data_IF_453824874164
#
_entry.id   IF_453824874164
#
_cell.length_a   1.000
_cell.length_b   1.000
_cell.length_c   1.000
_cell.angle_alpha   90.00
_cell.angle_beta   90.00
_cell.angle_gamma   90.00
#
_symmetry.space_group_name_H-M   'P 1'
#
loop_
_entity.id
_entity.type
_entity.pdbx_description
1 polymer ?
#
# COMPACT_ATOMS: atom_id res chain seq x y z
N UNK A 1 -40.12 -25.08 9.21
CA UNK A 1 -40.27 -23.61 9.75
C UNK A 1 -39.22 -23.62 10.89
N UNK A 2 -38.37 -22.54 10.62
CA UNK A 2 -37.72 -21.96 12.21
C UNK A 2 -36.52 -20.35 11.47
N UNK A 3 -37.65 -19.66 10.50
CA UNK A 3 -36.95 -18.38 10.26
C UNK A 3 -37.34 -17.10 10.81
N UNK A 4 -38.24 -17.17 11.98
CA UNK A 4 -39.12 -16.01 13.07
C UNK A 4 -37.94 -15.99 14.05
N UNK A 5 -37.22 -17.21 14.72
CA UNK A 5 -36.46 -17.22 15.99
C UNK A 5 -34.96 -15.98 15.54
N UNK A 6 -34.34 -15.88 14.00
CA UNK A 6 -33.21 -15.24 14.21
C UNK A 6 -33.47 -14.16 13.69
N UNK A 7 -34.48 -13.73 13.09
CA UNK A 7 -34.60 -12.31 13.02
C UNK A 7 -34.96 -11.45 14.77
N UNK A 8 -35.63 -11.93 15.76
CA UNK A 8 -35.68 -12.08 16.97
C UNK A 8 -34.53 -11.44 17.93
N UNK A 9 -33.37 -12.35 17.54
CA UNK A 9 -32.55 -12.93 18.22
C UNK A 9 -31.86 -11.05 17.88
N UNK A 10 -31.55 -11.34 16.55
CA UNK A 10 -30.64 -10.09 15.60
C UNK A 10 -31.36 -8.50 16.42
N UNK A 11 -32.53 -8.72 16.56
CA UNK A 11 -32.79 -7.52 16.60
C UNK A 11 -32.53 -6.80 18.60
N UNK A 12 -32.78 -8.03 19.08
CA UNK A 12 -32.25 -8.19 20.57
C UNK A 12 -30.82 -7.63 20.57
N UNK A 13 -30.16 -8.12 20.03
CA UNK A 13 -28.45 -7.96 19.86
C UNK A 13 -28.17 -6.52 19.48
N UNK A 14 -29.02 -6.39 18.46
CA UNK A 14 -28.68 -4.50 17.85
C UNK A 14 -29.37 -3.77 18.65
N UNK A 15 -30.42 -3.88 19.49
CA UNK A 15 -30.84 -2.68 20.84
C UNK A 15 -29.89 -3.31 22.26
N UNK A 16 -29.33 -3.99 22.80
CA UNK A 16 -28.40 -4.05 23.59
C UNK A 16 -27.38 -3.12 23.29
N UNK A 17 -26.72 -3.76 22.07
CA UNK A 17 -25.27 -3.25 21.35
C UNK A 17 -25.74 -1.32 21.16
N UNK A 18 -27.01 -0.87 20.98
CA UNK A 18 -27.08 0.31 21.13
C UNK A 18 -27.48 0.71 22.49
N UNK A 19 -27.80 0.11 23.28
CA UNK A 19 -27.80 0.37 24.24
C UNK A 19 -26.65 0.60 25.16
N UNK A 20 -25.65 0.15 24.96
CA UNK A 20 -23.92 -0.31 25.92
C UNK A 20 -23.64 0.94 25.20
N UNK A 21 -23.67 1.12 23.59
CA UNK A 21 -22.92 1.84 22.93
C UNK A 21 -23.40 3.11 22.48
N UNK A 22 -23.97 4.31 23.35
CA UNK A 22 -24.15 5.39 23.57
C UNK A 22 -23.48 6.48 22.89
N UNK A 23 -23.16 6.32 21.38
CA UNK A 23 -22.68 7.39 20.80
C UNK A 23 -22.85 9.13 21.32
N UNK A 24 -24.15 9.42 22.09
CA UNK A 24 -24.38 10.53 22.31
C UNK A 24 -23.41 11.01 23.47
N UNK A 25 -22.93 10.25 24.54
CA UNK A 25 -21.73 10.41 25.44
C UNK A 25 -20.85 10.88 25.42
N UNK A 26 -20.45 10.15 24.26
CA UNK A 26 -19.07 10.83 23.82
C UNK A 26 -19.01 11.93 22.74
N UNK A 27 -20.33 12.14 22.55
CA UNK A 27 -20.08 13.73 21.21
C UNK A 27 -20.30 14.50 22.58
N UNK A 28 -20.80 14.50 23.80
CA UNK A 28 -21.06 15.34 24.89
C UNK A 28 -19.34 15.46 25.32
N UNK A 29 -18.80 14.44 25.72
CA UNK A 29 -17.40 14.91 26.21
C UNK A 29 -16.71 15.43 25.32
N UNK A 30 -16.74 15.47 24.08
CA UNK A 30 -15.82 16.01 22.98
C UNK A 30 -14.86 14.83 22.40
N UNK A 31 -14.91 14.17 22.96
CA UNK A 31 -13.88 12.59 22.73
C UNK A 31 -14.43 12.08 21.14
N UNK A 32 -15.23 12.57 20.60
CA UNK A 32 -15.23 12.46 18.85
C UNK A 32 -15.49 13.72 18.39
N UNK A 33 -14.43 14.11 17.68
CA UNK A 33 -14.10 14.88 16.83
C UNK A 33 -15.06 14.96 15.57
N UNK A 34 -16.36 15.23 15.87
CA UNK A 34 -16.91 14.68 14.34
C UNK A 34 -17.27 15.59 13.51
N UNK A 35 -15.99 16.82 13.25
CA UNK A 35 -15.75 17.69 12.70
C UNK A 35 -14.33 16.87 11.93
N UNK A 36 -13.72 16.02 12.18
CA UNK A 36 -13.00 15.48 11.39
C UNK A 36 -13.42 15.29 10.41
N UNK A 37 -12.96 16.58 8.88
CA UNK A 37 -13.20 15.98 7.76
C UNK A 37 -12.57 15.25 7.10
N UNK A 38 -12.51 14.12 7.01
CA UNK A 38 -11.47 13.06 6.60
C UNK A 38 -11.03 13.59 5.21
N UNK A 39 -9.59 13.83 5.28
CA UNK A 39 -9.34 14.31 3.91
C UNK A 39 -9.63 12.75 3.14
N UNK A 40 -9.94 13.69 1.72
CA UNK A 40 -10.03 12.46 0.26
C UNK A 40 -9.00 12.03 0.33
N UNK A 41 -8.81 9.98 0.71
CA UNK A 41 -7.78 9.33 0.44
C UNK A 41 -7.54 9.59 -0.47
N UNK A 42 -5.49 9.77 -0.24
CA UNK A 42 -4.56 10.00 -1.46
C UNK A 42 -4.10 8.58 -1.82
N UNK A 43 -4.18 8.08 -3.30
CA UNK A 43 -3.61 7.35 -3.34
C UNK A 43 -2.43 7.04 -4.53
N UNK A 44 -1.49 6.22 -4.56
CA UNK A 44 -0.39 5.43 -5.12
C UNK A 44 -1.00 4.79 -6.46
N UNK A 45 -1.57 4.84 -7.62
CA UNK A 45 -2.25 3.90 -8.81
C UNK A 45 -1.42 3.04 -8.70
N UNK A 46 -1.83 2.01 -8.93
CA UNK A 46 -1.60 0.78 -9.60
C UNK A 46 -2.28 0.35 -11.06
N UNK A 47 -1.29 -0.38 -11.71
CA UNK A 47 -2.03 -1.27 -12.49
C UNK A 47 -3.69 -1.31 -13.02
N UNK A 48 -4.59 -1.14 -14.08
CA UNK A 48 -5.84 -1.66 -14.24
C UNK A 48 -5.76 -3.12 -13.73
N UNK A 49 -5.69 -3.80 -13.63
CA UNK A 49 -5.61 -5.21 -13.32
C UNK A 49 -5.42 -5.40 -12.20
N UNK A 50 -4.36 -4.68 -11.48
CA UNK A 50 -4.72 -4.50 -10.11
C UNK A 50 -5.60 -4.37 -9.36
N UNK A 51 -6.34 -2.90 -9.79
CA UNK A 51 -7.45 -2.38 -9.60
C UNK A 51 -8.94 -3.45 -9.69
N UNK A 52 -8.89 -3.83 -10.80
CA UNK A 52 -9.96 -4.75 -11.29
C UNK A 52 -9.78 -6.47 -10.41
N UNK A 53 -8.22 -6.66 -9.69
CA UNK A 53 -8.89 -7.61 -9.18
C UNK A 53 -9.21 -7.20 -7.20
N UNK A 54 -8.67 -6.52 -6.84
CA UNK A 54 -8.31 -5.63 -5.78
C UNK A 54 -9.53 -4.76 -5.37
N UNK A 55 -10.68 -4.17 -6.64
CA UNK A 55 -11.24 -2.97 -6.08
C UNK A 55 -10.64 -1.71 -5.43
N UNK A 56 -9.49 -1.93 -5.49
CA UNK A 56 -8.99 -0.55 -4.67
C UNK A 56 -7.60 0.74 -6.16
N UNK A 57 -7.89 1.86 -6.00
CA UNK A 57 -6.77 2.30 -6.68
C UNK A 57 -5.55 1.63 -6.72
N UNK A 58 -5.06 1.44 -5.85
CA UNK A 58 -3.48 1.64 -5.41
C UNK A 58 -3.08 1.07 -3.95
N UNK A 59 -2.53 2.00 -3.64
CA UNK A 59 -1.21 2.05 -2.48
C UNK A 59 -1.97 3.10 -1.68
N UNK A 60 -2.78 3.12 -0.59
CA UNK A 60 -3.44 4.19 0.29
C UNK A 60 -2.20 4.86 0.98
N UNK A 61 -1.97 6.52 0.57
CA UNK A 61 -0.92 7.30 1.33
C UNK A 61 -1.37 7.47 2.94
N UNK A 62 -0.31 7.28 3.49
CA UNK A 62 -0.44 7.28 4.58
C UNK A 62 -0.45 5.95 5.63
N UNK A 63 -0.58 5.03 5.13
CA UNK A 63 -0.87 4.14 5.40
C UNK A 63 0.56 3.01 5.56
N UNK A 64 0.30 1.70 6.01
CA UNK A 64 1.08 0.42 5.93
C UNK A 64 0.60 -0.33 5.23
N UNK A 65 0.86 -1.16 4.06
CA UNK A 65 0.16 -2.12 3.08
C UNK A 65 1.02 -3.70 3.08
N UNK A 66 0.48 -4.37 3.60
CA UNK A 66 1.18 -5.72 3.39
C UNK A 66 0.88 -6.52 2.42
N UNK A 67 1.60 -6.81 1.66
CA UNK A 67 1.34 -7.54 0.20
C UNK A 67 1.83 -9.57 0.73
N UNK A 68 0.71 -10.10 0.62
CA UNK A 68 1.60 -11.29 1.61
C UNK A 68 0.74 -12.43 0.05
N UNK A 69 1.88 -13.60 -0.11
CA UNK A 69 1.27 -14.64 -1.39
C UNK A 69 2.73 -15.43 -1.34
N UNK A 70 2.53 -16.40 -1.80
CA UNK A 70 3.27 -17.14 -2.37
C UNK A 70 4.87 -16.67 -3.14
N UNK A 71 5.89 -17.29 -3.20
CA UNK A 71 6.31 -16.96 -4.38
C UNK A 71 6.17 -16.92 -5.62
N UNK A 72 6.62 -15.72 -6.43
CA UNK A 72 6.33 -15.70 -7.83
C UNK A 72 4.66 -15.28 -8.35
N UNK A 73 3.61 -14.77 -7.18
CA UNK A 73 2.44 -14.45 -7.27
C UNK A 73 2.43 -12.64 -7.53
N UNK A 74 3.72 -11.90 -8.23
CA UNK A 74 3.53 -10.77 -8.53
C UNK A 74 3.55 -9.50 -7.25
N UNK A 75 4.33 -10.30 -6.27
CA UNK A 75 4.48 -9.32 -4.83
C UNK A 75 5.23 -8.25 -5.08
N UNK A 76 6.71 -8.07 -6.04
CA UNK A 76 7.26 -7.66 -5.86
C UNK A 76 7.20 -6.82 -7.22
N UNK A 77 6.90 -7.57 -7.96
CA UNK A 77 6.05 -6.45 -9.49
C UNK A 77 5.18 -5.65 -8.82
N UNK A 78 4.31 -5.52 -8.08
CA UNK A 78 3.17 -5.22 -8.04
C UNK A 78 4.09 -3.79 -6.49
N UNK A 79 4.95 -4.06 -5.80
CA UNK A 79 5.96 -2.86 -5.58
C UNK A 79 6.64 -1.81 -6.79
N UNK A 80 7.02 -2.61 -7.44
CA UNK A 80 7.64 -1.74 -8.43
C UNK A 80 6.46 -0.89 -9.35
N UNK A 81 5.35 -1.20 -9.38
CA UNK A 81 4.69 -1.03 -10.30
C UNK A 81 3.86 0.79 -9.24
N UNK A 82 4.11 0.30 -8.00
CA UNK A 82 4.36 1.42 -7.10
C UNK A 82 4.90 2.76 -7.21
N UNK A 83 6.52 2.14 -7.16
CA UNK A 83 7.66 3.08 -7.28
C UNK A 83 7.80 3.71 -8.55
N UNK A 84 7.05 3.22 -9.75
CA UNK A 84 7.02 3.65 -10.79
C UNK A 84 5.85 4.63 -11.24
N UNK A 85 4.38 4.52 -10.54
CA UNK A 85 3.42 5.31 -10.15
C UNK A 85 4.09 6.74 -9.26
N UNK A 86 4.99 6.11 -8.31
CA UNK A 86 5.27 7.35 -7.04
C UNK A 86 6.57 8.47 -8.33
N UNK A 87 7.43 8.13 -8.38
CA UNK A 87 8.27 8.72 -9.38
C UNK A 87 7.65 9.42 -10.35
N UNK A 88 6.41 8.95 -10.90
CA UNK A 88 5.52 10.17 -12.00
C UNK A 88 4.32 11.36 -11.15
N UNK A 89 4.67 10.74 -10.20
CA UNK A 89 4.14 12.02 -9.20
C UNK A 89 5.36 12.82 -8.31
N UNK A 90 6.52 12.65 -8.82
CA UNK A 90 7.11 13.17 -8.19
C UNK A 90 7.59 12.83 -6.55
N UNK A 91 6.99 11.33 -6.33
CA UNK A 91 6.98 11.10 -5.09
C UNK A 91 8.64 10.25 -5.06
N UNK A 92 9.55 10.44 -4.00
CA UNK A 92 10.82 9.62 -3.71
C UNK A 92 10.49 8.31 -3.33
N UNK A 93 10.22 6.91 -4.16
CA UNK A 93 10.35 5.60 -3.81
C UNK A 93 11.81 5.72 -2.85
N UNK A 94 11.74 4.90 -1.73
CA UNK A 94 12.86 4.36 -0.71
C UNK A 94 12.55 2.77 -0.49
N UNK A 95 13.89 2.17 -1.33
CA UNK A 95 13.53 0.64 -1.77
C UNK A 95 14.65 0.32 -0.14
N UNK A 96 14.11 -1.17 0.49
CA UNK A 96 14.72 -1.47 1.82
C UNK A 96 14.58 -3.06 0.99
N UNK A 97 15.75 -3.80 0.57
CA UNK A 97 16.14 -4.57 -0.30
C UNK A 97 16.71 -5.83 0.76
N UNK A 98 15.86 -6.72 0.92
CA UNK A 98 16.71 -7.96 1.82
C UNK A 98 16.69 -9.36 1.03
N UNK A 99 16.15 -8.97 0.05
CA UNK A 99 16.23 -10.05 -0.79
C UNK A 99 16.97 -10.39 -1.58
N UNK A 100 17.83 -11.34 -1.62
CA UNK A 100 18.77 -12.15 -2.90
C UNK A 100 18.10 -11.83 -4.42
N UNK A 101 16.67 -11.94 -4.60
CA UNK A 101 16.43 -11.96 -5.80
C UNK A 101 16.10 -10.89 -7.03
N UNK A 102 16.54 -9.69 -6.46
CA UNK A 102 16.48 -8.26 -6.85
C UNK A 102 16.68 -8.26 -8.17
N UNK A 103 16.18 -7.43 -9.17
CA UNK A 103 16.86 -7.37 -10.37
C UNK A 103 16.29 -6.11 -10.12
N UNK A 104 16.96 -5.43 -10.79
CA UNK A 104 17.31 -3.79 -10.97
C UNK A 104 16.90 -3.29 -13.00
N UNK A 105 17.55 -4.35 -13.88
CA UNK A 105 16.59 -4.60 -14.98
C UNK A 105 15.17 -4.93 -15.05
N UNK A 106 14.32 -6.12 -14.45
CA UNK A 106 13.21 -6.01 -13.95
C UNK A 106 12.07 -4.55 -13.86
N UNK A 107 13.01 -3.67 -12.81
CA UNK A 107 12.35 -2.67 -12.45
C UNK A 107 12.52 -1.32 -13.68
N UNK A 108 13.54 -1.71 -14.16
CA UNK A 108 13.90 -0.76 -15.36
C UNK A 108 12.38 -1.07 -16.63
N UNK A 109 12.51 -2.10 -16.83
CA UNK A 109 12.00 -3.02 -17.56
C UNK A 109 10.03 -2.34 -17.37
N UNK A 110 9.87 -2.29 -16.28
CA UNK A 110 8.64 -2.15 -15.88
C UNK A 110 8.32 -0.40 -15.55
N UNK A 111 9.86 0.27 -16.25
CA UNK A 111 9.45 1.64 -16.72
C UNK A 111 9.75 2.60 -14.97
N UNK A 112 10.55 1.72 -14.49
CA UNK A 112 11.41 2.67 -13.46
C UNK A 112 12.61 3.30 -14.14
N UNK A 113 12.27 4.92 -13.52
CA UNK A 113 14.04 5.58 -14.15
C UNK A 113 14.64 5.09 -13.19
N UNK A 114 15.85 4.87 -13.92
CA UNK A 114 17.20 4.53 -13.28
C UNK A 114 18.20 5.13 -14.31
N UNK A 115 19.49 5.52 -13.62
CA UNK A 115 20.24 5.83 -14.14
C UNK A 115 21.33 4.70 -13.47
N UNK A 116 22.12 3.98 -14.44
CA UNK A 116 23.29 2.91 -14.36
C UNK A 116 24.36 4.18 -14.29
N UNK A 117 25.06 4.01 -13.35
CA UNK A 117 26.52 4.41 -12.66
C UNK A 117 27.48 3.27 -13.09
N UNK A 118 28.07 3.29 -14.37
CA UNK A 118 29.39 2.72 -15.42
C UNK A 118 30.80 3.02 -14.62
N UNK A 119 31.53 2.21 -14.23
CA UNK A 119 32.96 2.27 -14.26
C UNK A 119 33.85 2.58 -15.50
N UNK A 120 33.99 3.68 -15.56
CA UNK A 120 34.65 4.31 -16.87
C UNK A 120 36.14 3.00 -17.30
N UNK A 121 36.39 2.40 -16.54
CA UNK A 121 37.56 2.01 -16.84
C UNK A 121 37.18 0.22 -17.81
N UNK A 122 36.07 -0.74 -16.21
CA UNK A 122 35.49 -1.91 -16.42
C UNK A 122 34.88 -1.62 -17.46
N UNK A 123 33.98 -0.57 -18.04
CA UNK A 123 32.63 -0.56 -18.63
C UNK A 123 31.45 -1.63 -17.83
N UNK A 124 31.39 -1.78 -16.31
CA UNK A 124 30.57 -2.54 -15.66
C UNK A 124 29.68 -1.71 -14.88
N UNK A 125 28.26 -2.06 -14.85
CA UNK A 125 27.20 -1.31 -13.94
C UNK A 125 27.62 -1.39 -12.41
N UNK A 126 28.22 -0.27 -12.08
CA UNK A 126 28.71 -0.21 -10.29
C UNK A 126 27.66 0.00 -9.12
N UNK A 127 26.84 0.84 -9.97
CA UNK A 127 26.08 1.53 -8.89
C UNK A 127 24.43 2.11 -9.73
N UNK A 128 23.56 2.05 -8.88
CA UNK A 128 22.15 2.59 -9.88
C UNK A 128 22.26 4.17 -8.66
N UNK A 129 21.57 4.53 -9.97
CA UNK A 129 20.96 6.35 -8.97
C UNK A 129 19.56 6.53 -10.12
N UNK A 130 19.16 7.97 -9.16
CA UNK A 130 17.86 8.19 -10.37
C UNK A 130 17.07 9.11 -8.90
N UNK A 131 15.64 9.13 -9.29
CA UNK A 131 14.65 9.42 -8.82
C UNK A 131 14.27 8.61 -7.28
N UNK A 132 15.15 8.08 -6.67
CA UNK A 132 14.82 6.88 -5.78
C UNK A 132 15.83 6.59 -4.79
N UNK A 133 15.85 5.93 -3.37
CA UNK A 133 16.93 5.89 -2.73
C UNK A 133 16.73 4.62 -2.59
N UNK A 134 18.00 3.56 -2.38
CA UNK A 134 17.61 2.13 -1.70
C UNK A 134 18.82 1.70 -0.93
N UNK A 135 18.35 0.98 0.03
CA UNK A 135 19.42 0.29 0.61
C UNK A 135 19.21 -1.26 0.62
N UNK A 136 20.61 -1.88 -0.16
CA UNK A 136 20.55 -3.15 0.31
C UNK A 136 21.36 -3.97 1.25
N UNK A 137 21.22 -5.26 0.96
CA UNK A 137 21.67 -6.42 1.85
C UNK A 137 23.20 -5.89 1.68
N UNK A 138 24.25 -5.30 0.71
CA UNK A 138 25.32 -5.00 1.30
C UNK A 138 25.66 -4.14 1.92
N UNK A 139 24.88 -3.09 2.11
CA UNK A 139 25.21 -1.83 3.00
C UNK A 139 23.95 -2.06 4.25
N UNK A 140 23.58 -3.01 4.57
CA UNK A 140 23.07 -3.34 6.02
C UNK A 140 24.07 -3.66 6.31
#
# INVERSE_FOLDING_TARGET
MPKEKKSSLNAAVSKELKANFDLSKFKEKKMLNTNIKFKDQQWIPLSKAFQDVTSIPGIPQGHIVLLRGHSDTGKTTALIEAAVSAQKRRILPVFIITEMKWSWDHAKMMGLEIDEIVDEKTGEVVNYGGHFLYVDRETL
#
